data_IF_534845840038
#
_entry.id   IF_534845840038
#
_cell.length_a   1.000
_cell.length_b   1.000
_cell.length_c   1.000
_cell.angle_alpha   90.00
_cell.angle_beta   90.00
_cell.angle_gamma   90.00
#
_symmetry.space_group_name_H-M   'P 1'
#
loop_
_entity.id
_entity.type
_entity.pdbx_description
1 polymer ?
#
# COMPACT_ATOMS: atom_id res chain seq x y z
N UNK A 1 -2.82 -64.98 23.70
CA UNK A 1 -2.37 -64.46 25.07
C UNK A 1 -1.23 -63.53 24.98
N UNK A 2 -1.86 -62.05 24.73
CA UNK A 2 -1.96 -61.39 25.52
C UNK A 2 -0.89 -60.29 26.15
N UNK A 3 -1.09 -59.34 25.43
CA UNK A 3 -1.17 -58.26 26.33
C UNK A 3 -0.14 -57.49 27.15
N UNK A 4 0.36 -56.50 27.21
CA UNK A 4 0.28 -55.06 26.79
C UNK A 4 1.39 -53.79 27.71
N UNK A 5 1.58 -53.00 27.30
CA UNK A 5 1.80 -51.88 28.12
C UNK A 5 3.09 -51.87 28.49
N UNK A 6 4.25 -50.54 28.28
CA UNK A 6 3.88 -49.14 28.39
C UNK A 6 4.26 -48.35 27.25
N UNK A 7 3.64 -47.28 26.93
CA UNK A 7 3.76 -46.29 26.57
C UNK A 7 4.26 -45.56 27.36
N UNK A 8 5.40 -44.76 26.57
CA UNK A 8 5.90 -43.28 27.63
C UNK A 8 5.37 -42.19 26.41
N UNK A 9 4.69 -41.58 27.05
CA UNK A 9 4.27 -40.37 26.42
C UNK A 9 5.94 -39.50 26.35
N UNK A 10 5.71 -39.61 24.93
CA UNK A 10 6.73 -38.22 25.02
C UNK A 10 5.78 -37.18 24.65
N UNK A 11 5.42 -36.18 25.44
CA UNK A 11 4.90 -34.90 25.01
C UNK A 11 5.72 -34.08 24.20
N UNK A 12 5.60 -34.23 22.99
CA UNK A 12 6.03 -33.00 21.85
C UNK A 12 6.53 -31.73 22.72
N UNK A 13 7.02 -31.07 22.95
CA UNK A 13 7.53 -29.93 23.57
C UNK A 13 6.71 -28.78 22.54
N UNK A 14 5.65 -28.12 22.91
CA UNK A 14 5.24 -27.43 22.39
C UNK A 14 5.76 -26.57 21.54
N UNK A 15 5.66 -25.84 20.27
CA UNK A 15 5.70 -25.16 19.55
C UNK A 15 5.45 -23.70 20.39
N UNK A 16 6.26 -23.49 21.01
CA UNK A 16 6.17 -22.03 21.59
C UNK A 16 7.10 -21.27 21.56
N UNK A 17 7.54 -20.36 20.69
CA UNK A 17 8.84 -19.80 20.84
C UNK A 17 8.56 -18.54 19.37
N UNK A 18 8.18 -18.51 18.28
CA UNK A 18 7.97 -18.07 17.16
C UNK A 18 7.22 -16.95 17.27
N UNK A 19 6.78 -16.32 18.34
CA UNK A 19 5.76 -15.17 18.60
C UNK A 19 6.90 -13.64 19.09
N UNK A 20 7.53 -13.73 19.69
CA UNK A 20 8.00 -13.09 20.75
C UNK A 20 8.72 -11.49 20.28
N UNK A 21 10.25 -12.35 19.93
CA UNK A 21 10.84 -11.56 18.87
C UNK A 21 10.96 -10.94 17.64
N UNK A 22 9.51 -11.44 17.22
CA UNK A 22 9.14 -11.00 15.65
C UNK A 22 8.25 -9.80 15.71
N UNK A 23 7.54 -9.33 16.74
CA UNK A 23 6.31 -8.75 17.04
C UNK A 23 7.37 -7.85 17.67
N UNK A 24 8.67 -7.56 18.61
CA UNK A 24 9.02 -6.72 19.02
C UNK A 24 10.13 -5.99 17.53
N UNK A 25 10.42 -6.90 16.65
CA UNK A 25 11.19 -6.20 15.51
C UNK A 25 10.18 -5.47 14.73
N UNK A 26 9.11 -6.02 14.67
CA UNK A 26 8.12 -4.59 13.97
C UNK A 26 7.58 -3.62 14.73
N UNK A 27 7.78 -3.60 16.47
CA UNK A 27 7.25 -2.11 16.83
C UNK A 27 8.75 -1.56 16.25
N UNK A 28 9.47 -1.94 16.61
CA UNK A 28 10.97 -1.23 16.71
C UNK A 28 11.04 -0.63 14.96
N UNK A 29 10.72 -1.32 13.59
CA UNK A 29 10.63 -1.23 12.18
C UNK A 29 9.70 -0.05 12.23
N UNK A 30 8.09 -0.08 12.83
CA UNK A 30 6.88 1.02 12.67
C UNK A 30 7.82 2.19 13.48
N UNK A 31 8.64 2.42 14.77
CA UNK A 31 9.08 3.33 15.10
C UNK A 31 10.10 3.90 14.45
N UNK A 32 10.88 3.62 13.34
CA UNK A 32 12.02 3.85 12.59
C UNK A 32 11.36 4.98 11.07
N UNK A 33 9.74 3.77 11.01
CA UNK A 33 9.28 4.53 9.83
C UNK A 33 8.65 5.16 10.08
N UNK A 34 7.55 5.97 11.03
CA UNK A 34 7.12 6.66 11.86
C UNK A 34 8.08 8.00 11.86
N UNK A 35 9.06 8.01 12.79
CA UNK A 35 9.71 8.70 13.02
C UNK A 35 11.11 9.41 11.76
N UNK A 36 11.17 8.83 10.68
CA UNK A 36 11.66 9.39 9.88
C UNK A 36 11.10 10.18 9.25
N UNK A 37 12.17 11.36 9.05
CA UNK A 37 12.10 12.52 8.17
C UNK A 37 10.44 12.74 7.35
N UNK A 38 10.96 11.99 6.18
CA UNK A 38 10.23 12.01 5.10
C UNK A 38 8.86 11.08 5.55
N UNK A 39 8.44 10.71 6.18
CA UNK A 39 7.00 9.58 6.75
C UNK A 39 6.03 10.66 6.49
N UNK A 40 6.01 12.08 6.92
CA UNK A 40 5.01 13.02 6.78
C UNK A 40 4.90 13.30 5.40
N UNK A 41 5.58 13.70 3.99
CA UNK A 41 5.69 13.56 3.23
C UNK A 41 5.31 12.39 2.21
N UNK A 42 5.51 11.01 3.36
CA UNK A 42 4.94 10.31 2.21
C UNK A 42 3.33 9.83 2.59
N UNK A 43 2.98 10.47 3.80
CA UNK A 43 1.65 9.92 3.94
C UNK A 43 0.67 11.00 3.23
N UNK A 44 1.48 12.24 3.22
CA UNK A 44 0.71 13.63 2.48
C UNK A 44 0.58 12.83 0.70
N UNK A 45 1.60 12.68 0.60
CA UNK A 45 1.92 12.37 -1.31
C UNK A 45 0.90 11.15 -1.37
N UNK A 46 0.35 10.05 -0.68
CA UNK A 46 -0.78 8.69 -0.42
C UNK A 46 -1.69 9.69 0.04
N UNK A 47 -2.11 10.71 0.17
CA UNK A 47 -3.21 11.18 0.48
C UNK A 47 -3.85 12.32 0.04
N UNK A 48 -2.71 12.52 -1.62
CA UNK A 48 -2.65 13.21 -3.03
C UNK A 48 -3.54 12.11 -3.84
N UNK A 49 -2.63 11.32 -3.86
CA UNK A 49 -3.12 10.34 -5.00
C UNK A 49 -4.63 9.67 -4.43
N UNK A 50 -4.84 9.30 -3.51
CA UNK A 50 -6.24 9.33 -3.07
C UNK A 50 -6.90 10.05 -3.43
N UNK A 51 -7.33 11.54 -3.19
CA UNK A 51 -7.44 12.34 -3.86
C UNK A 51 -8.12 13.18 -5.11
N UNK A 52 -6.90 12.97 -6.15
CA UNK A 52 -6.76 13.26 -7.38
C UNK A 52 -7.28 11.92 -8.39
N UNK A 53 -7.19 10.35 -7.28
CA UNK A 53 -8.31 9.74 -8.04
C UNK A 53 -9.44 9.69 -7.40
N UNK A 54 -9.96 9.83 -6.32
CA UNK A 54 -11.48 9.51 -5.81
C UNK A 54 -12.23 10.80 -6.43
N UNK A 55 -11.87 11.77 -6.89
CA UNK A 55 -12.78 14.05 -7.56
C UNK A 55 -12.46 13.94 -6.07
N UNK A 56 -13.96 14.83 -6.76
CA UNK A 56 -14.34 15.71 -5.56
C UNK A 56 -15.49 14.97 -4.86
N UNK A 57 -16.30 13.87 -4.74
CA UNK A 57 -16.91 12.86 -4.04
C UNK A 57 -16.59 11.65 -3.46
N UNK A 58 -15.12 11.77 -3.31
CA UNK A 58 -14.84 10.13 -2.20
C UNK A 58 -14.02 10.70 -0.43
N UNK A 59 -15.28 10.50 0.19
CA UNK A 59 -14.55 10.86 1.66
C UNK A 59 -14.14 9.92 1.84
N UNK A 60 -12.77 9.53 1.91
CA UNK A 60 -11.96 8.69 2.25
C UNK A 60 -12.36 7.76 3.74
N UNK A 61 -12.91 7.05 3.93
CA UNK A 61 -13.46 5.93 5.06
C UNK A 61 -12.08 5.14 5.23
N UNK A 62 -11.25 5.47 6.11
CA UNK A 62 -9.95 4.42 6.35
C UNK A 62 -10.53 3.53 7.05
N UNK A 63 -10.93 2.62 6.61
CA UNK A 63 -10.95 1.36 7.13
C UNK A 63 -9.93 0.84 6.64
N UNK A 64 -8.92 0.26 8.04
CA UNK A 64 -7.96 0.18 8.51
C UNK A 64 -7.93 -1.60 8.61
N UNK A 65 -8.33 -2.77 7.44
CA UNK A 65 -8.91 -3.60 7.81
C UNK A 65 -7.18 -4.04 7.17
N UNK A 66 -6.38 -5.09 7.67
CA UNK A 66 -5.08 -5.62 7.30
C UNK A 66 -5.36 -6.91 6.51
N UNK A 67 -5.32 -6.31 5.03
CA UNK A 67 -5.32 -7.29 3.99
C UNK A 67 -4.01 -8.47 4.39
N UNK A 68 -4.47 -9.38 4.52
CA UNK A 68 -3.27 -10.64 4.08
C UNK A 68 -2.72 -10.75 2.67
N UNK A 69 -1.78 -10.07 2.17
CA UNK A 69 -0.88 -10.39 1.23
C UNK A 69 0.20 -11.00 1.78
N UNK A 70 -0.27 -11.88 0.47
CA UNK A 70 1.34 -13.00 0.49
C UNK A 70 2.53 -13.27 1.14
N UNK A 71 3.34 -14.22 1.76
CA UNK A 71 4.50 -13.57 2.32
C UNK A 71 5.87 -13.59 1.15
N UNK A 72 6.35 -12.03 0.78
CA UNK A 72 7.14 -11.95 0.86
C UNK A 72 7.81 -11.15 2.15
N UNK A 73 8.26 -11.87 2.71
CA UNK A 73 8.73 -11.12 4.47
C UNK A 73 10.31 -10.94 4.54
N UNK A 74 10.25 -8.93 4.23
CA UNK A 74 11.10 -8.77 3.95
C UNK A 74 12.37 -9.13 5.89
N UNK A 75 13.68 -9.15 5.03
CA UNK A 75 14.09 -9.36 6.66
C UNK A 75 14.57 -8.36 7.32
N UNK A 76 13.74 -8.61 8.34
CA UNK A 76 13.65 -6.96 9.28
C UNK A 76 14.49 -6.56 9.69
N UNK A 77 15.66 -7.91 10.17
CA UNK A 77 17.15 -7.90 10.44
C UNK A 77 18.26 -7.00 9.51
N UNK A 78 17.87 -7.04 8.33
CA UNK A 78 18.98 -6.12 7.19
C UNK A 78 18.59 -4.48 7.55
N UNK A 79 17.09 -4.08 7.57
CA UNK A 79 16.55 -2.85 7.70
C UNK A 79 16.70 -1.94 8.81
N UNK A 80 16.67 -3.05 9.83
CA UNK A 80 17.53 -2.24 11.28
C UNK A 80 18.96 -2.40 11.17
N UNK A 81 19.76 -2.71 10.80
CA UNK A 81 20.87 -2.95 10.20
C UNK A 81 21.43 -1.93 9.43
N UNK A 82 21.06 -1.06 8.72
CA UNK A 82 21.19 -0.43 7.70
C UNK A 82 20.51 0.40 7.35
N UNK A 83 20.31 1.98 8.58
CA UNK A 83 19.70 3.39 8.27
C UNK A 83 19.38 3.55 6.92
N UNK A 84 20.82 3.42 5.88
CA UNK A 84 20.43 4.03 4.23
C UNK A 84 19.42 3.16 3.77
N UNK A 85 19.29 1.97 3.86
CA UNK A 85 18.50 0.87 2.97
C UNK A 85 16.69 1.71 3.24
N UNK A 86 16.46 1.96 4.78
CA UNK A 86 15.56 2.74 5.02
C UNK A 86 15.25 4.10 4.45
N UNK A 87 16.28 4.92 4.39
CA UNK A 87 16.23 6.20 3.57
C UNK A 87 15.65 5.80 1.91
N UNK A 88 16.47 5.20 1.58
CA UNK A 88 16.32 5.01 -0.35
C UNK A 88 15.05 4.58 -0.30
N UNK A 89 14.34 3.54 0.45
CA UNK A 89 12.97 3.21 0.63
C UNK A 89 11.92 4.02 0.85
N UNK A 90 12.24 5.40 1.61
CA UNK A 90 11.45 5.61 1.69
C UNK A 90 11.51 7.42 0.72
N UNK A 91 12.56 7.53 0.18
CA UNK A 91 12.55 8.39 -1.23
C UNK A 91 12.20 7.57 -2.18
N UNK A 92 12.16 6.30 -2.70
CA UNK A 92 11.84 5.78 -3.86
C UNK A 92 10.08 5.69 -3.58
N UNK A 93 10.08 5.33 -2.34
CA UNK A 93 8.21 5.48 -2.21
C UNK A 93 7.52 6.91 -2.33
N UNK A 94 8.50 7.92 -2.02
CA UNK A 94 7.97 9.45 -2.24
C UNK A 94 8.01 9.51 -3.94
N UNK A 95 9.09 9.06 -4.23
CA UNK A 95 8.87 9.51 -5.86
C UNK A 95 7.67 8.31 -6.49
N UNK A 96 8.00 7.41 -6.06
CA UNK A 96 6.85 6.87 -6.89
C UNK A 96 5.05 6.91 -6.89
N UNK A 97 5.03 7.77 -5.53
CA UNK A 97 3.67 8.07 -4.77
C UNK A 97 3.60 9.73 -6.18
N UNK A 98 4.86 10.36 -6.38
CA UNK A 98 4.86 11.45 -7.13
C UNK A 98 4.37 11.17 -8.83
N UNK A 99 4.88 10.01 -9.55
CA UNK A 99 4.46 9.41 -10.32
C UNK A 99 2.99 9.12 -10.54
N UNK A 100 2.74 8.43 -9.58
CA UNK A 100 1.43 7.89 -9.46
C UNK A 100 0.43 8.77 -10.09
N UNK A 101 0.63 10.26 -8.76
CA UNK A 101 -0.12 11.37 -9.05
C UNK A 101 -0.09 12.08 -9.83
N UNK A 102 0.77 12.26 -10.89
CA UNK A 102 0.92 12.66 -12.08
C UNK A 102 0.27 11.84 -13.38
N UNK A 103 0.67 10.45 -13.12
CA UNK A 103 -0.11 9.57 -13.94
C UNK A 103 -1.71 9.42 -13.58
N UNK A 104 -2.24 10.00 -12.64
CA UNK A 104 -3.51 9.95 -12.43
C UNK A 104 -4.18 11.18 -13.16
N UNK A 105 -3.56 12.27 -12.86
CA UNK A 105 -3.58 13.64 -13.38
C UNK A 105 -3.60 13.56 -14.76
N UNK A 106 -2.69 13.12 -15.56
CA UNK A 106 -2.60 13.02 -17.10
C UNK A 106 -4.18 12.49 -17.54
N UNK A 107 -4.23 11.01 -17.21
CA UNK A 107 -5.13 10.40 -17.59
C UNK A 107 -6.41 11.07 -17.43
N UNK A 108 -6.88 11.55 -16.27
CA UNK A 108 -8.28 12.03 -15.99
C UNK A 108 -8.04 13.37 -17.02
N UNK A 109 -7.03 14.32 -17.25
CA UNK A 109 -7.15 15.34 -18.39
C UNK A 109 -7.45 15.04 -19.48
N UNK A 110 -6.72 14.11 -19.91
CA UNK A 110 -6.58 13.30 -21.22
C UNK A 110 -8.22 12.81 -21.15
N UNK A 111 -8.70 11.90 -20.55
CA UNK A 111 -10.53 11.66 -20.97
C UNK A 111 -11.31 12.70 -20.45
N UNK A 112 -11.19 13.79 -19.84
CA UNK A 112 -11.67 15.29 -20.21
C UNK A 112 -11.85 15.92 -21.40
N UNK A 113 -10.29 15.67 -21.96
CA UNK A 113 -10.35 16.37 -22.87
C UNK A 113 -10.85 15.91 -24.60
N UNK A 114 -11.15 14.02 -24.37
CA UNK A 114 -11.47 13.66 -24.97
C UNK A 114 -12.95 13.87 -25.28
N UNK A 115 -13.45 13.65 -23.76
CA UNK A 115 -15.31 14.03 -23.65
C UNK A 115 -15.37 15.50 -24.33
N UNK A 116 -15.02 16.39 -23.95
CA UNK A 116 -14.73 17.28 -24.86
C UNK A 116 -15.36 17.66 -26.45
N UNK A 117 -13.75 17.23 -26.67
CA UNK A 117 -14.02 17.38 -28.05
C UNK A 117 -15.09 16.66 -28.94
N UNK A 118 -15.44 14.95 -28.03
CA UNK A 118 -16.77 14.31 -28.76
C UNK A 118 -17.92 15.05 -28.51
N UNK A 119 -18.03 16.12 -27.51
CA UNK A 119 -19.72 16.89 -27.19
C UNK A 119 -19.16 17.75 -28.40
N UNK A 120 -18.25 18.27 -28.52
CA UNK A 120 -18.18 20.06 -29.81
C UNK A 120 -18.20 19.10 -31.36
N UNK A 121 -17.80 17.34 -31.43
CA UNK A 121 -18.29 16.97 -32.75
C UNK A 121 -20.04 16.75 -32.95
N UNK A 122 -20.31 16.34 -31.77
CA UNK A 122 -21.72 15.65 -31.63
C UNK A 122 -22.61 17.26 -31.70
N UNK A 123 -22.44 18.65 -31.29
CA UNK A 123 -22.65 19.69 -30.91
C UNK A 123 -22.82 19.79 -32.90
N UNK A 124 -22.12 20.39 -33.37
CA UNK A 124 -21.77 20.76 -34.83
C UNK A 124 -22.81 19.89 -35.81
N UNK A 125 -22.95 18.49 -35.39
CA UNK A 125 -23.53 17.80 -36.21
C UNK A 125 -25.32 17.85 -36.30
N UNK A 126 -25.55 18.33 -34.95
CA UNK A 126 -26.63 18.47 -34.60
C UNK A 126 -27.17 19.76 -35.17
N UNK A 127 -26.26 21.07 -34.74
CA UNK A 127 -26.48 21.93 -36.05
C UNK A 127 -26.99 21.94 -37.33
N UNK A 128 -25.62 21.22 -37.67
CA UNK A 128 -25.84 21.19 -39.53
C UNK A 128 -26.66 20.52 -40.24
N UNK A 129 -27.91 19.78 -39.17
CA UNK A 129 -29.07 19.22 -39.68
C UNK A 129 -30.40 20.09 -39.46
N UNK A 130 -30.36 21.17 -38.87
CA UNK A 130 -31.23 21.79 -39.60
C UNK A 130 -31.44 22.52 -40.80
N UNK A 131 -32.60 22.32 -41.60
CA UNK A 131 -32.97 22.80 -43.13
C UNK A 131 -33.61 24.32 -42.83
#
# INVERSE_FOLDING_TARGET
METNCGEKEKISPGFVGESAGAQENEEILRKRISGHPLFGLLIENHLNCLKVGLGEFGEVGITTEPDKAADSKPNINDIIQNPSDLDHFMEAYCMALSNLKEGIEEAQQESASFIKATYLQLGELTHTNHP
#
